data_IF_409764881573
#
_entry.id   IF_409764881573
#
_cell.length_a   1.000
_cell.length_b   1.000
_cell.length_c   1.000
_cell.angle_alpha   90.00
_cell.angle_beta   90.00
_cell.angle_gamma   90.00
#
_symmetry.space_group_name_H-M   'P 1'
#
loop_
_entity.id
_entity.type
_entity.pdbx_description
1 polymer ?
#
# COMPACT_ATOMS: atom_id res chain seq x y z
N UNK A 1 1.54 2.52 -30.70
CA UNK A 1 1.95 1.24 -29.80
C UNK A 1 3.02 2.00 -28.66
N UNK A 2 2.93 2.67 -27.91
CA UNK A 2 3.65 3.46 -27.26
C UNK A 2 3.63 3.42 -25.54
N UNK A 3 2.22 3.00 -25.29
CA UNK A 3 1.53 3.23 -23.76
C UNK A 3 2.76 1.85 -23.01
N UNK A 4 3.05 1.02 -23.41
CA UNK A 4 3.19 -0.50 -22.83
C UNK A 4 4.71 -0.06 -22.62
N UNK A 5 5.64 0.28 -23.49
CA UNK A 5 7.16 0.90 -23.57
C UNK A 5 7.63 1.83 -22.73
N UNK A 6 7.16 2.79 -21.59
CA UNK A 6 6.90 3.53 -20.60
C UNK A 6 6.74 3.19 -19.29
N UNK A 7 5.60 2.28 -19.32
CA UNK A 7 4.86 1.51 -18.22
C UNK A 7 6.27 0.58 -17.73
N UNK A 8 6.83 -0.05 -18.54
CA UNK A 8 7.88 -1.48 -17.89
C UNK A 8 8.87 -1.07 -16.71
N UNK A 9 9.41 0.61 -17.59
CA UNK A 9 10.67 0.61 -16.47
C UNK A 9 10.29 0.97 -14.86
N UNK A 10 8.77 1.92 -14.64
CA UNK A 10 7.85 2.16 -13.35
C UNK A 10 7.40 0.29 -12.49
N UNK A 11 7.35 -0.10 -13.62
CA UNK A 11 7.06 -1.79 -13.11
C UNK A 11 8.05 -2.58 -12.47
N UNK A 12 9.18 -2.36 -13.43
CA UNK A 12 10.13 -3.13 -13.27
C UNK A 12 10.98 -2.87 -11.67
N UNK A 13 11.00 -1.40 -11.46
CA UNK A 13 11.45 -0.75 -10.51
C UNK A 13 10.31 -1.38 -9.07
N UNK A 14 9.43 -1.56 -9.86
CA UNK A 14 8.45 -1.62 -8.61
C UNK A 14 8.77 -3.67 -8.19
N UNK A 15 8.85 -4.45 -8.86
CA UNK A 15 9.14 -5.79 -8.74
C UNK A 15 10.48 -5.84 -8.29
N UNK A 16 11.50 -5.52 -8.61
CA UNK A 16 12.97 -5.06 -7.83
C UNK A 16 12.71 -4.61 -6.32
N UNK A 17 11.89 -4.06 -6.01
CA UNK A 17 11.45 -3.40 -4.63
C UNK A 17 10.82 -4.85 -3.46
N UNK A 18 9.76 -5.08 -4.54
CA UNK A 18 9.02 -5.74 -3.90
C UNK A 18 9.63 -7.32 -3.83
N UNK A 19 10.48 -7.90 -4.29
CA UNK A 19 11.34 -9.17 -4.33
C UNK A 19 12.18 -8.95 -2.56
N UNK A 20 12.89 -8.53 -2.98
CA UNK A 20 13.87 -8.70 -1.78
C UNK A 20 13.11 -8.11 -0.58
N UNK A 21 12.20 -6.75 -0.51
CA UNK A 21 11.09 -6.65 0.42
C UNK A 21 9.95 -7.81 0.55
N UNK A 22 9.57 -9.03 -0.02
CA UNK A 22 8.85 -9.66 0.39
C UNK A 22 9.73 -10.92 1.31
N UNK A 23 11.12 -11.39 0.78
CA UNK A 23 11.80 -11.90 1.40
C UNK A 23 12.34 -11.77 2.40
N UNK A 24 12.69 -10.23 2.84
CA UNK A 24 13.13 -9.73 4.44
C UNK A 24 11.72 -10.36 5.16
N UNK A 25 10.56 -9.71 4.31
CA UNK A 25 9.34 -9.40 5.50
C UNK A 25 8.94 -11.10 5.63
N UNK A 26 9.28 -12.26 5.07
CA UNK A 26 9.38 -13.26 5.45
C UNK A 26 10.36 -14.27 6.52
N UNK A 27 11.60 -13.45 6.29
CA UNK A 27 12.36 -13.51 7.78
C UNK A 27 12.13 -12.94 8.90
N UNK A 28 11.48 -11.78 9.03
CA UNK A 28 10.79 -10.90 10.20
C UNK A 28 9.64 -10.37 10.25
N UNK A 29 8.56 -11.91 10.14
CA UNK A 29 7.22 -11.72 10.32
C UNK A 29 6.25 -10.68 10.98
N UNK A 30 6.93 -10.48 12.25
CA UNK A 30 6.78 -9.27 12.85
C UNK A 30 6.29 -8.71 12.46
N UNK A 31 7.26 -7.79 11.62
CA UNK A 31 7.16 -6.72 10.82
C UNK A 31 6.34 -6.44 9.66
N UNK A 32 6.44 -7.46 8.55
CA UNK A 32 5.62 -7.84 7.47
C UNK A 32 6.48 -7.33 6.24
N UNK A 33 5.91 -8.04 5.05
CA UNK A 33 6.49 -7.47 3.66
C UNK A 33 6.66 -5.85 3.70
N UNK A 34 5.02 -5.69 3.74
CA UNK A 34 5.07 -4.10 3.23
C UNK A 34 5.51 -3.08 3.97
N UNK A 35 5.50 -3.26 5.45
CA UNK A 35 7.01 -2.05 6.30
C UNK A 35 8.55 -2.07 5.61
N UNK A 36 9.01 -3.65 5.14
CA UNK A 36 10.33 -3.26 4.62
C UNK A 36 10.35 -2.80 3.39
N UNK A 37 9.13 -2.89 1.95
CA UNK A 37 8.57 -2.50 0.71
C UNK A 37 9.33 -1.10 0.93
N UNK A 38 8.11 -0.32 2.08
CA UNK A 38 8.02 1.46 2.35
C UNK A 38 9.46 1.88 2.45
N UNK A 39 10.05 0.95 3.71
CA UNK A 39 11.73 1.31 3.68
C UNK A 39 12.41 1.45 3.01
N UNK A 40 12.94 0.77 2.05
CA UNK A 40 13.37 0.14 0.75
C UNK A 40 12.89 1.27 -0.12
N UNK A 41 11.60 1.28 -0.49
CA UNK A 41 11.10 2.72 -1.39
C UNK A 41 11.63 4.20 -1.19
N UNK A 42 11.46 4.07 0.18
CA UNK A 42 12.16 5.41 0.89
C UNK A 42 13.77 5.55 0.64
N UNK A 43 14.57 4.68 0.74
CA UNK A 43 15.92 4.71 0.56
C UNK A 43 16.10 4.94 -0.99
N UNK A 44 15.29 4.34 -1.65
CA UNK A 44 15.37 4.36 -3.59
C UNK A 44 15.09 6.21 -3.94
N UNK A 45 14.02 6.43 -3.12
CA UNK A 45 13.16 7.72 -3.81
C UNK A 45 14.62 8.24 -2.95
N UNK A 46 15.59 8.67 -2.35
CA UNK A 46 16.50 9.40 -2.28
C UNK A 46 17.76 9.43 -3.54
N UNK A 47 17.85 8.00 -3.73
CA UNK A 47 18.41 7.80 -5.14
C UNK A 47 18.31 8.40 -6.36
N UNK A 48 16.78 8.26 -6.73
CA UNK A 48 15.81 8.71 -7.80
C UNK A 48 15.64 9.65 -7.72
N UNK A 49 15.93 11.14 -8.33
CA UNK A 49 15.68 12.34 -7.97
C UNK A 49 14.43 12.71 -9.17
N UNK A 50 14.67 11.82 -10.48
CA UNK A 50 13.75 11.64 -11.57
C UNK A 50 12.93 11.08 -11.65
N UNK A 51 11.46 11.89 -11.23
CA UNK A 51 10.84 10.62 -10.65
C UNK A 51 9.74 10.62 -12.32
N UNK A 52 9.78 11.43 -13.23
CA UNK A 52 8.55 11.32 -14.52
C UNK A 52 8.96 10.27 -15.24
N UNK A 53 9.70 9.36 -15.36
CA UNK A 53 10.30 8.29 -15.83
C UNK A 53 9.10 7.17 -15.26
N UNK A 54 9.60 7.20 -14.12
CA UNK A 54 8.78 5.74 -13.34
C UNK A 54 7.29 6.02 -12.43
N UNK A 55 6.99 7.15 -12.54
CA UNK A 55 5.53 7.79 -11.99
C UNK A 55 4.55 6.97 -12.83
N UNK A 56 4.74 6.87 -14.02
CA UNK A 56 3.81 6.12 -14.97
C UNK A 56 3.85 4.64 -14.63
N UNK A 57 4.42 3.95 -14.70
CA UNK A 57 4.55 2.60 -13.79
C UNK A 57 3.98 2.38 -12.74
N UNK A 58 4.85 3.16 -11.80
CA UNK A 58 3.58 3.24 -10.10
C UNK A 58 2.97 3.43 -10.31
N UNK A 59 2.31 4.08 -10.68
CA UNK A 59 0.43 4.53 -10.80
C UNK A 59 -0.17 3.22 -11.67
N UNK A 60 0.52 2.88 -12.54
CA UNK A 60 -0.49 1.84 -13.28
C UNK A 60 -0.02 0.21 -11.80
N UNK A 61 0.47 -0.05 -11.50
CA UNK A 61 1.12 -1.15 -10.64
C UNK A 61 -0.56 -0.74 -9.70
N UNK A 62 -0.08 0.76 -8.74
CA UNK A 62 -0.65 0.73 -7.32
C UNK A 62 -2.40 0.94 -7.97
N UNK A 63 -2.90 1.45 -9.37
CA UNK A 63 -4.23 1.11 -9.83
C UNK A 63 -5.12 0.11 -10.24
N UNK A 64 -3.99 -0.69 -11.50
CA UNK A 64 -5.04 -1.52 -12.33
C UNK A 64 -4.57 -2.94 -12.24
N UNK A 65 -2.97 -3.02 -11.01
CA UNK A 65 -2.79 -4.25 -10.76
C UNK A 65 -3.16 -4.32 -9.36
N UNK A 66 -2.97 -3.79 -8.96
CA UNK A 66 -3.78 -3.76 -7.11
C UNK A 66 -5.07 -4.40 -7.47
N UNK A 67 -6.02 -3.29 -8.51
CA UNK A 67 -7.31 -3.73 -8.78
C UNK A 67 -7.83 -5.17 -9.08
N UNK A 68 -6.85 -5.63 -9.83
CA UNK A 68 -6.60 -7.21 -10.35
C UNK A 68 -6.56 -8.44 -9.58
N UNK A 69 -5.58 -8.09 -8.78
CA UNK A 69 -5.45 -8.68 -7.17
C UNK A 69 -6.39 -8.35 -6.54
N UNK A 70 -7.29 -7.31 -6.01
CA UNK A 70 -8.05 -7.53 -5.24
C UNK A 70 -9.31 -8.22 -6.03
N UNK A 71 -9.46 -8.61 -7.02
CA UNK A 71 -10.87 -9.13 -8.16
C UNK A 71 -10.31 -10.52 -7.61
N UNK A 72 -9.74 -10.89 -8.25
CA UNK A 72 -8.48 -12.49 -8.34
C UNK A 72 -8.89 -13.32 -6.78
N UNK A 73 -8.59 -12.06 -5.85
CA UNK A 73 -8.36 -12.46 -4.25
C UNK A 73 -10.40 -12.74 -4.09
N UNK A 74 -11.00 -12.04 -4.38
CA UNK A 74 -12.39 -12.00 -4.19
C UNK A 74 -12.97 -13.30 -4.93
N UNK A 75 -12.34 -13.66 -5.65
CA UNK A 75 -12.65 -14.96 -6.43
C UNK A 75 -12.01 -16.11 -6.02
N UNK A 76 -11.37 -16.09 -5.05
CA UNK A 76 -10.67 -17.25 -4.10
C UNK A 76 -11.50 -17.62 -3.07
N UNK A 77 -12.04 -16.15 -2.36
CA UNK A 77 -12.65 -16.25 -1.46
C UNK A 77 -14.61 -16.66 -1.17
N UNK A 78 -14.67 -17.57 0.19
CA UNK A 78 -15.85 -18.06 0.05
C UNK A 78 -17.22 -17.33 0.80
N UNK A 79 -18.25 -17.00 -0.44
CA UNK A 79 -18.78 -15.59 0.14
C UNK A 79 -19.41 -16.05 2.24
N UNK A 80 -19.28 -16.65 2.58
CA UNK A 80 -20.01 -17.08 3.59
C UNK A 80 -18.68 -17.00 5.15
N UNK A 81 -17.75 -17.32 4.67
CA UNK A 81 -16.32 -16.84 4.69
C UNK A 81 -16.65 -15.33 5.31
N UNK A 82 -16.52 -14.92 3.68
CA UNK A 82 -16.14 -12.84 3.88
C UNK A 82 -17.34 -12.43 4.89
N UNK A 83 -18.73 -12.84 4.69
CA UNK A 83 -19.71 -12.70 5.69
C UNK A 83 -19.08 -12.27 7.27
N UNK A 84 -18.70 -13.58 7.74
CA UNK A 84 -18.54 -14.51 8.83
C UNK A 84 -17.45 -13.34 9.08
N UNK A 85 -15.94 -13.03 8.91
CA UNK A 85 -14.76 -12.47 8.82
C UNK A 85 -15.31 -11.08 8.62
N UNK A 86 -16.47 -10.40 7.76
CA UNK A 86 -16.59 -9.56 7.49
C UNK A 86 -17.32 -8.72 8.66
N UNK A 87 -18.20 -9.10 9.26
CA UNK A 87 -19.02 -8.95 10.23
C UNK A 87 -18.07 -8.88 11.96
N UNK A 88 -17.20 -9.92 11.72
CA UNK A 88 -16.32 -9.33 12.99
C UNK A 88 -15.16 -8.26 12.85
N UNK A 89 -15.04 -7.92 11.83
CA UNK A 89 -13.94 -6.73 11.34
C UNK A 89 -14.36 -5.61 11.23
N UNK A 90 -15.83 -5.09 10.83
CA UNK A 90 -16.49 -4.26 10.58
C UNK A 90 -16.22 -3.52 11.44
N UNK A 91 -17.11 -4.10 13.10
CA UNK A 91 -16.68 -3.50 14.45
C UNK A 91 -15.53 -2.74 14.59
N UNK A 92 -14.42 -3.73 14.24
CA UNK A 92 -13.16 -3.31 14.92
C UNK A 92 -12.64 -2.38 13.89
N UNK A 93 -12.81 -2.44 12.60
CA UNK A 93 -12.44 -1.28 11.85
C UNK A 93 -13.24 0.28 12.06
N UNK A 94 -14.51 0.33 12.52
CA UNK A 94 -15.29 1.29 12.89
C UNK A 94 -14.48 2.00 13.94
N UNK A 95 -13.75 1.26 14.97
CA UNK A 95 -13.58 1.20 16.09
C UNK A 95 -11.98 2.16 16.42
N UNK A 96 -11.22 1.76 15.17
CA UNK A 96 -9.96 2.12 14.95
C UNK A 96 -10.26 2.89 14.21
N UNK A 97 -10.84 3.14 13.06
CA UNK A 97 -11.01 4.51 12.22
C UNK A 97 -11.59 5.82 13.13
N UNK A 98 -12.73 5.49 14.11
CA UNK A 98 -13.38 6.56 14.99
C UNK A 98 -11.85 6.84 15.82
N UNK A 99 -11.35 6.14 16.64
CA UNK A 99 -10.59 6.06 17.70
C UNK A 99 -9.21 6.71 17.20
N UNK A 100 -8.72 6.97 15.61
CA UNK A 100 -7.59 7.10 15.03
C UNK A 100 -8.29 8.76 14.67
N UNK A 101 -9.45 8.78 14.37
CA UNK A 101 -9.68 10.12 13.79
C UNK A 101 -9.80 11.01 15.18
N UNK A 102 -10.51 10.51 16.06
CA UNK A 102 -10.69 11.30 17.42
C UNK A 102 -9.31 11.96 18.22
N UNK A 103 -8.40 10.93 17.95
CA UNK A 103 -6.92 10.97 18.79
C UNK A 103 -6.38 11.87 17.35
N UNK A 104 -6.38 11.84 16.56
CA UNK A 104 -5.73 12.99 15.21
C UNK A 104 -6.31 14.72 15.31
N UNK A 105 -7.87 14.38 15.54
CA UNK A 105 -8.45 15.70 16.06
C UNK A 105 -8.05 16.50 17.08
N UNK A 106 -7.83 15.75 18.18
CA UNK A 106 -7.44 15.70 19.64
C UNK A 106 -6.08 16.55 19.59
N UNK A 107 -5.32 15.83 18.87
CA UNK A 107 -3.52 16.15 18.98
C UNK A 107 -3.52 17.92 17.86
N UNK A 108 -4.55 17.09 17.29
CA UNK A 108 -4.59 18.99 16.22
C UNK A 108 -4.32 20.15 16.70
N UNK A 109 -5.51 19.85 17.84
CA UNK A 109 -6.35 20.92 18.78
C UNK A 109 -5.86 21.55 19.31
N UNK A 110 -4.57 20.37 20.18
CA UNK A 110 -3.70 20.65 21.36
C UNK A 110 -2.81 21.32 20.86
N UNK A 111 -2.36 21.06 20.22
CA UNK A 111 -0.79 21.12 19.15
C UNK A 111 -0.89 22.83 18.04
N UNK A 112 -2.40 23.45 18.20
CA UNK A 112 -2.61 24.83 17.35
C UNK A 112 -1.74 24.58 15.99
N UNK A 113 -2.15 23.57 15.94
CA UNK A 113 -1.51 23.08 14.22
C UNK A 113 -2.26 23.96 13.39
N UNK A 114 -1.67 25.19 12.53
CA UNK A 114 -2.49 25.96 11.89
C UNK A 114 -2.94 25.22 10.64
N UNK A 115 -4.23 24.81 10.78
CA UNK A 115 -5.41 24.24 9.45
C UNK A 115 -5.27 25.29 8.47
N UNK A 116 -4.70 24.84 7.30
CA UNK A 116 -4.30 25.27 5.93
C UNK A 116 -5.30 24.79 5.43
#
# INVERSE_FOLDING_TARGET
MTFVKNSWKGFLLCLLIAVPAWIAGSYVPIIGGPVFAILLGMIITLFIKDRTKFQYGISFTSKKILQYAVILLGFGLNLSVVLETGKQSLPIIIATITTSLVIAFVLHRVMNIPSK
#
